data_IF_811664864144
#
_entry.id   IF_811664864144
#
_cell.length_a   1.000
_cell.length_b   1.000
_cell.length_c   1.000
_cell.angle_alpha   90.00
_cell.angle_beta   90.00
_cell.angle_gamma   90.00
#
_symmetry.space_group_name_H-M   'P 1'
#
loop_
_entity.id
_entity.type
_entity.pdbx_description
1 polymer ?
#
# COMPACT_ATOMS: atom_id res chain seq x y z
N UNK A 1 -73.23 46.89 4.16
CA UNK A 1 -72.29 46.54 2.82
C UNK A 1 -70.93 46.18 3.03
N UNK A 2 -70.59 44.63 3.02
CA UNK A 2 -69.75 44.31 2.66
C UNK A 2 -68.98 44.19 1.57
N UNK A 3 -67.45 44.63 1.37
CA UNK A 3 -66.36 44.13 0.61
C UNK A 3 -64.79 43.97 1.22
N UNK A 4 -64.66 42.36 1.92
CA UNK A 4 -63.49 41.95 1.46
C UNK A 4 -62.52 41.52 0.13
N UNK A 5 -61.16 42.71 0.29
CA UNK A 5 -60.59 42.73 -0.58
C UNK A 5 -59.30 41.20 -0.24
N UNK A 6 -59.93 40.56 -1.67
CA UNK A 6 -58.58 38.98 -1.58
C UNK A 6 -57.40 39.27 -1.84
N UNK A 7 -56.46 38.73 -1.46
CA UNK A 7 -55.25 39.41 -2.19
C UNK A 7 -54.66 37.67 -2.83
N UNK A 8 -54.14 37.78 -3.88
CA UNK A 8 -53.14 36.73 -4.60
C UNK A 8 -52.14 36.26 -3.89
N UNK A 9 -52.49 34.83 -4.00
CA UNK A 9 -51.13 33.91 -3.40
C UNK A 9 -50.65 34.00 -4.07
N UNK A 10 -49.43 34.43 -3.92
CA UNK A 10 -47.78 33.94 -4.86
C UNK A 10 -47.40 32.87 -4.47
N UNK A 11 -47.42 32.58 -5.72
CA UNK A 11 -46.62 30.67 -5.80
C UNK A 11 -45.28 30.73 -5.65
N UNK A 12 -45.04 29.84 -4.58
CA UNK A 12 -43.62 29.43 -4.22
C UNK A 12 -43.23 28.93 -5.46
N UNK A 13 -42.09 29.23 -5.96
CA UNK A 13 -41.36 28.91 -7.25
C UNK A 13 -40.89 26.81 -6.94
N UNK A 14 -40.34 26.83 -7.33
CA UNK A 14 -39.85 25.19 -7.79
C UNK A 14 -39.14 24.74 -6.28
N UNK A 15 -39.26 23.73 -5.29
CA UNK A 15 -38.20 23.38 -4.28
C UNK A 15 -36.96 23.24 -5.30
N UNK A 16 -35.89 23.63 -5.29
CA UNK A 16 -34.56 22.93 -5.70
C UNK A 16 -34.10 21.90 -5.00
N UNK A 17 -34.87 20.84 -4.63
CA UNK A 17 -34.44 19.78 -3.67
C UNK A 17 -33.96 18.42 -4.75
N UNK A 18 -33.23 18.08 -4.35
CA UNK A 18 -33.19 16.57 -4.62
C UNK A 18 -31.35 16.38 -6.08
N UNK A 19 -30.94 17.51 -5.86
CA UNK A 19 -29.67 17.05 -7.20
C UNK A 19 -28.67 17.00 -5.97
N UNK A 20 -29.14 15.88 -5.22
CA UNK A 20 -27.76 15.11 -4.59
C UNK A 20 -27.74 13.70 -5.84
N UNK A 21 -27.60 13.79 -7.17
CA UNK A 21 -26.75 13.29 -8.36
C UNK A 21 -26.19 12.47 -7.87
N UNK A 22 -26.50 11.45 -7.62
CA UNK A 22 -26.14 9.79 -7.54
C UNK A 22 -24.37 10.00 -8.74
N UNK A 23 -23.52 10.31 -7.80
CA UNK A 23 -22.50 10.10 -7.84
C UNK A 23 -22.24 8.69 -8.44
N UNK A 24 -22.37 8.57 -9.86
CA UNK A 24 -22.14 7.02 -10.27
C UNK A 24 -20.39 6.54 -9.60
N UNK A 25 -20.57 6.38 -8.63
CA UNK A 25 -19.33 5.58 -8.14
C UNK A 25 -18.37 4.53 -9.42
N UNK A 26 -17.63 5.15 -9.82
CA UNK A 26 -16.80 3.92 -11.01
C UNK A 26 -16.35 3.13 -10.00
N UNK A 27 -17.02 1.80 -10.13
CA UNK A 27 -17.15 0.36 -9.15
C UNK A 27 -14.97 0.02 -9.55
N UNK A 28 -14.91 0.23 -7.85
CA UNK A 28 -13.52 -0.69 -8.23
C UNK A 28 -12.90 -1.87 -8.71
N UNK A 29 -12.05 -1.86 -9.74
CA UNK A 29 -11.71 -3.16 -10.53
C UNK A 29 -12.14 -4.24 -9.73
N UNK A 30 -12.43 -5.48 -10.34
CA UNK A 30 -12.51 -6.73 -9.78
C UNK A 30 -11.17 -7.12 -9.85
N UNK A 31 -10.36 -6.68 -10.82
CA UNK A 31 -9.18 -7.81 -11.24
C UNK A 31 -8.19 -6.08 -10.88
N UNK A 32 -7.10 -6.87 -10.40
CA UNK A 32 -5.48 -5.52 -10.81
C UNK A 32 -4.36 -6.59 -11.25
N UNK A 33 -3.66 -5.49 -12.66
CA UNK A 33 -2.16 -6.57 -12.95
C UNK A 33 -1.12 -6.13 -12.15
N UNK A 34 -0.54 -6.32 -11.02
CA UNK A 34 0.39 -5.65 -9.91
C UNK A 34 1.52 -6.67 -9.52
N UNK A 35 2.40 -6.11 -9.22
CA UNK A 35 3.88 -6.77 -8.50
C UNK A 35 3.26 -7.86 -6.98
N UNK A 36 2.99 -8.22 -6.90
CA UNK A 36 3.06 -9.21 -5.73
C UNK A 36 3.86 -8.75 -4.67
N UNK A 37 4.18 -8.51 -3.29
CA UNK A 37 5.16 -8.01 -3.08
C UNK A 37 5.58 -9.59 -2.08
N UNK A 38 4.49 -10.78 -2.11
CA UNK A 38 4.77 -12.12 -1.14
C UNK A 38 6.09 -12.97 -2.61
N UNK A 39 5.53 -13.02 -3.71
CA UNK A 39 6.23 -13.86 -5.02
C UNK A 39 6.84 -12.77 -5.88
N UNK A 40 6.69 -11.88 -5.59
CA UNK A 40 7.67 -11.06 -6.16
C UNK A 40 7.14 -10.70 -8.02
N UNK A 41 6.39 -11.89 -8.53
CA UNK A 41 6.05 -11.88 -10.04
C UNK A 41 4.49 -10.87 -10.20
N UNK A 42 4.83 -10.34 -11.48
CA UNK A 42 3.93 -9.58 -12.20
C UNK A 42 2.43 -10.24 -12.38
N UNK A 43 1.36 -10.31 -11.82
CA UNK A 43 -0.12 -11.10 -11.82
C UNK A 43 -0.99 -10.44 -11.60
N UNK A 44 -2.08 -11.11 -11.73
CA UNK A 44 -3.45 -11.08 -11.81
C UNK A 44 -3.48 -10.89 -9.81
N UNK A 45 -4.18 -9.50 -9.15
CA UNK A 45 -4.62 -10.11 -8.01
C UNK A 45 -6.55 -9.79 -8.29
N UNK A 46 -7.03 -10.73 -7.62
CA UNK A 46 -8.38 -10.69 -7.51
C UNK A 46 -8.75 -10.01 -6.21
N UNK A 47 -10.12 -9.20 -6.24
CA UNK A 47 -10.51 -8.43 -5.13
C UNK A 47 -11.10 -9.69 -4.59
N UNK A 48 -11.08 -9.68 -2.97
CA UNK A 48 -11.43 -10.66 -2.07
C UNK A 48 -12.74 -9.50 -1.64
N UNK A 49 -12.30 -8.21 -0.71
CA UNK A 49 -12.83 -7.29 0.07
C UNK A 49 -13.03 -5.92 -0.45
N UNK A 50 -14.21 -5.67 -0.56
CA UNK A 50 -14.25 -3.94 -1.10
C UNK A 50 -14.57 -2.91 -0.04
N UNK A 51 -13.50 -2.17 0.53
CA UNK A 51 -13.80 -1.16 1.81
C UNK A 51 -13.46 -0.22 1.01
N UNK A 52 -14.53 0.96 1.76
CA UNK A 52 -14.57 2.33 1.72
C UNK A 52 -13.68 3.37 2.57
N UNK A 53 -13.69 2.78 3.36
CA UNK A 53 -12.78 4.00 4.55
C UNK A 53 -11.18 3.32 4.52
N UNK A 54 -11.11 1.68 4.34
CA UNK A 54 -9.90 1.44 4.33
C UNK A 54 -9.60 1.06 2.55
N UNK A 55 -7.99 0.43 2.44
CA UNK A 55 -7.73 0.12 1.31
C UNK A 55 -8.57 -1.55 0.93
N UNK A 56 -8.57 -1.68 -0.26
CA UNK A 56 -9.33 -2.90 -1.14
C UNK A 56 -8.24 -4.03 -0.69
N UNK A 57 -9.09 -5.56 0.10
CA UNK A 57 -8.31 -6.33 -0.01
C UNK A 57 -8.28 -7.62 -1.54
N UNK A 58 -7.04 -8.03 -1.67
CA UNK A 58 -7.15 -8.47 -2.61
C UNK A 58 -6.34 -9.67 -2.29
N UNK A 59 -6.14 -10.80 -3.87
CA UNK A 59 -5.40 -11.97 -3.02
C UNK A 59 -4.47 -12.48 -4.57
N UNK A 60 -3.10 -12.51 -4.46
CA UNK A 60 -2.38 -13.37 -5.95
C UNK A 60 -2.42 -13.77 -6.20
N UNK A 61 -3.04 -14.69 -7.74
CA UNK A 61 -3.21 -15.51 -7.97
C UNK A 61 -2.57 -16.58 -8.49
N UNK A 62 -1.45 -16.31 -8.09
CA UNK A 62 -0.04 -17.06 -8.12
C UNK A 62 0.33 -17.65 -6.96
N UNK A 63 0.80 -16.67 -5.84
CA UNK A 63 1.14 -17.41 -4.78
C UNK A 63 -0.57 -17.49 -3.46
N UNK A 64 -1.65 -17.07 -4.22
CA UNK A 64 -2.86 -16.85 -2.76
C UNK A 64 -2.66 -16.02 -1.87
N UNK A 65 -1.64 -15.46 -1.30
CA UNK A 65 -1.54 -14.50 0.04
C UNK A 65 -2.43 -12.98 -0.46
N UNK A 66 -3.11 -12.52 0.61
CA UNK A 66 -3.58 -11.38 0.78
C UNK A 66 -2.68 -10.25 0.53
N UNK A 67 -3.37 -8.69 -0.01
CA UNK A 67 -2.68 -8.17 -0.57
C UNK A 67 -3.15 -7.21 -0.52
N UNK A 68 -2.95 -5.67 -0.53
CA UNK A 68 -3.66 -4.92 -1.02
C UNK A 68 -2.42 -3.55 -2.18
N UNK A 69 -3.11 -2.50 -2.29
CA UNK A 69 -2.48 -1.52 -3.17
C UNK A 69 -1.38 -1.00 -2.42
N UNK A 70 -0.44 -0.80 -2.78
CA UNK A 70 0.24 0.26 -2.31
C UNK A 70 -0.04 1.61 -2.25
N UNK A 71 0.12 2.57 -1.05
CA UNK A 71 -0.76 3.38 -0.84
C UNK A 71 -0.05 4.37 -1.39
N UNK A 72 1.15 4.28 -2.24
CA UNK A 72 1.49 5.33 -3.71
C UNK A 72 0.52 5.00 -4.80
N UNK A 73 -0.52 5.65 -5.24
CA UNK A 73 -1.63 5.43 -6.02
C UNK A 73 -1.03 5.34 -7.43
N UNK A 74 0.01 5.91 -7.82
CA UNK A 74 0.94 5.78 -8.93
C UNK A 74 1.95 3.98 -9.31
N UNK A 75 1.69 3.48 -8.03
CA UNK A 75 2.76 2.63 -7.87
C UNK A 75 1.90 1.02 -8.05
N UNK A 76 2.59 0.51 -8.87
CA UNK A 76 1.85 -0.85 -9.35
C UNK A 76 2.25 -2.14 -8.75
N UNK A 77 2.35 -1.80 -7.74
CA UNK A 77 3.43 -2.84 -6.47
C UNK A 77 2.45 -3.23 -5.53
N UNK A 78 1.64 -4.43 -5.14
CA UNK A 78 0.97 -4.87 -3.99
C UNK A 78 1.39 -4.62 -2.74
N UNK A 79 0.99 -4.25 -1.41
CA UNK A 79 1.75 -4.80 -0.43
C UNK A 79 1.43 -5.86 0.03
N UNK A 80 2.07 -6.06 1.16
CA UNK A 80 1.45 -7.28 1.78
C UNK A 80 0.02 -7.06 3.07
N UNK A 81 -0.74 -8.12 2.86
CA UNK A 81 -1.62 -8.68 3.61
C UNK A 81 -1.46 -9.49 4.85
N UNK A 82 -1.63 -9.56 6.36
CA UNK A 82 -1.32 -10.44 6.95
C UNK A 82 -2.76 -10.95 7.50
N UNK A 83 -3.05 -11.79 8.47
CA UNK A 83 -4.60 -12.15 8.83
C UNK A 83 -5.07 -10.63 10.21
N UNK A 84 -3.66 -9.81 10.83
CA UNK A 84 -3.79 -9.26 11.57
C UNK A 84 -3.06 -8.02 11.53
N UNK A 85 -2.55 -7.39 10.35
CA UNK A 85 -2.13 -6.54 9.77
C UNK A 85 -1.52 -5.88 8.48
N UNK A 86 -1.34 -5.28 8.14
CA UNK A 86 -1.37 -4.49 6.88
C UNK A 86 -0.07 -3.54 7.02
N UNK A 87 0.32 -4.06 5.75
CA UNK A 87 2.07 -3.51 4.96
C UNK A 87 0.67 -1.85 4.30
N UNK A 88 1.78 -0.65 4.73
CA UNK A 88 1.11 0.49 4.06
C UNK A 88 1.88 0.73 2.47
N UNK A 89 3.03 -0.21 1.87
CA UNK A 89 3.74 0.44 1.10
C UNK A 89 4.28 -1.34 0.32
N UNK A 90 4.46 -1.49 -0.65
CA UNK A 90 4.90 -2.46 -1.61
C UNK A 90 6.30 -3.50 -1.19
N UNK A 91 6.96 -4.34 -1.79
CA UNK A 91 8.87 -4.20 -1.40
C UNK A 91 9.27 -3.47 -2.24
N UNK A 92 9.21 -3.00 -3.02
CA UNK A 92 9.90 -2.01 -3.88
C UNK A 92 9.73 -0.54 -3.12
N UNK A 93 8.81 -0.07 -2.55
CA UNK A 93 8.42 1.23 -2.07
C UNK A 93 9.07 1.05 -0.20
N UNK A 94 8.68 0.10 0.28
CA UNK A 94 9.27 -0.07 1.48
C UNK A 94 10.90 -0.44 1.52
N UNK A 95 11.51 -0.57 0.44
CA UNK A 95 12.96 -0.84 0.18
C UNK A 95 13.44 -2.61 0.46
N UNK A 96 12.52 -3.32 0.75
CA UNK A 96 12.25 -4.48 0.86
C UNK A 96 13.51 -5.28 -0.78
N UNK A 97 13.14 -4.51 -1.63
CA UNK A 97 13.31 -4.38 -3.22
C UNK A 97 13.99 -3.69 -3.62
N UNK A 98 15.23 -3.62 -4.11
CA UNK A 98 15.68 -2.23 -5.16
C UNK A 98 14.91 -2.25 -6.58
N UNK A 99 14.61 -3.48 -7.18
CA UNK A 99 13.82 -3.30 -8.68
C UNK A 99 12.38 -4.61 -8.53
N UNK A 100 11.68 -4.83 -9.31
CA UNK A 100 11.15 -5.87 -9.70
C UNK A 100 12.05 -7.36 -10.03
N UNK A 101 11.97 -8.38 -9.79
CA UNK A 101 12.49 -9.32 -10.87
C UNK A 101 11.70 -9.75 -12.09
N UNK A 102 12.49 -9.61 -13.43
CA UNK A 102 11.80 -10.00 -14.51
C UNK A 102 11.33 -11.12 -14.31
N UNK A 103 10.55 -12.21 -14.14
CA UNK A 103 10.04 -13.08 -14.15
C UNK A 103 9.87 -13.85 -15.53
N UNK A 104 11.17 -14.90 -15.65
CA UNK A 104 11.34 -15.41 -16.91
C UNK A 104 9.98 -16.00 -18.05
N UNK A 105 9.44 -15.24 -18.79
CA UNK A 105 8.41 -16.31 -19.69
C UNK A 105 8.62 -17.67 -20.15
N UNK A 106 8.29 -18.85 -19.53
CA UNK A 106 9.03 -20.06 -19.92
C UNK A 106 7.79 -20.20 -20.63
N UNK A 107 7.98 -20.13 -22.32
CA UNK A 107 7.16 -20.20 -23.07
C UNK A 107 6.65 -21.91 -23.24
N UNK A 108 5.61 -22.60 -23.73
CA UNK A 108 5.30 -23.52 -24.01
C UNK A 108 6.48 -24.38 -24.60
N UNK A 109 7.06 -23.77 -25.30
CA UNK A 109 8.36 -24.49 -25.66
C UNK A 109 9.60 -25.04 -24.89
N UNK A 110 8.94 -24.36 -23.48
CA UNK A 110 10.44 -25.15 -22.62
C UNK A 110 11.60 -23.86 -22.72
N UNK A 111 11.34 -22.85 -23.44
CA UNK A 111 12.43 -21.72 -24.12
C UNK A 111 12.51 -21.06 -23.24
N UNK A 112 13.64 -20.76 -22.44
CA UNK A 112 13.56 -19.42 -21.50
C UNK A 112 14.09 -18.23 -22.55
N UNK A 113 13.01 -18.18 -22.65
CA UNK A 113 12.71 -16.38 -23.24
C UNK A 113 12.45 -15.28 -22.64
N UNK A 114 13.58 -13.69 -22.70
CA UNK A 114 12.74 -12.83 -22.11
C UNK A 114 12.00 -11.93 -23.17
N UNK A 115 10.85 -12.40 -23.24
CA UNK A 115 9.33 -11.71 -23.85
C UNK A 115 9.71 -10.71 -23.17
N UNK A 116 9.65 -9.38 -23.30
CA UNK A 116 9.20 -8.17 -22.79
C UNK A 116 7.87 -8.22 -23.37
N UNK A 117 6.43 -8.39 -23.04
CA UNK A 117 5.56 -8.36 -23.93
C UNK A 117 5.08 -7.10 -24.06
N UNK A 118 5.65 -6.70 -25.29
CA UNK A 118 5.91 -5.28 -26.19
C UNK A 118 4.46 -5.33 -26.88
N UNK A 119 3.50 -5.50 -26.55
CA UNK A 119 1.96 -5.41 -27.19
C UNK A 119 1.64 -3.68 -26.61
N UNK A 120 1.83 -2.86 -27.30
CA UNK A 120 1.15 -1.53 -27.34
C UNK A 120 0.81 -0.50 -25.66
N UNK A 121 1.60 -1.04 -24.58
CA UNK A 121 1.88 -0.02 -23.57
C UNK A 121 3.55 0.26 -23.72
N UNK A 122 2.85 1.96 -23.84
CA UNK A 122 4.11 2.98 -23.79
C UNK A 122 5.33 3.03 -22.60
N UNK A 123 6.63 2.48 -23.53
CA UNK A 123 7.76 1.93 -22.84
C UNK A 123 8.46 3.01 -21.89
N UNK A 124 7.84 4.22 -21.83
CA UNK A 124 8.53 5.64 -21.43
C UNK A 124 8.34 5.44 -20.17
N UNK A 125 7.10 5.03 -19.21
CA UNK A 125 6.49 4.61 -18.27
C UNK A 125 7.25 3.91 -17.20
N UNK A 126 7.97 2.30 -17.57
CA UNK A 126 8.26 1.39 -16.82
C UNK A 126 9.72 1.29 -16.39
N UNK A 127 10.69 2.57 -16.47
CA UNK A 127 12.03 2.24 -16.04
C UNK A 127 12.37 3.26 -14.91
N UNK A 128 11.47 4.22 -14.21
CA UNK A 128 11.79 4.91 -13.33
C UNK A 128 10.06 5.05 -12.53
N UNK A 129 9.84 4.31 -11.49
CA UNK A 129 8.65 5.29 -10.68
C UNK A 129 9.64 6.58 -10.47
N UNK A 130 9.45 7.68 -11.02
CA UNK A 130 9.88 9.08 -10.45
C UNK A 130 9.15 9.14 -9.37
N UNK A 131 8.51 8.27 -8.44
CA UNK A 131 8.01 8.70 -7.31
C UNK A 131 8.59 7.83 -6.35
N UNK A 132 9.20 6.45 -6.46
CA UNK A 132 8.93 5.46 -5.50
C UNK A 132 11.01 6.08 -5.56
N UNK A 133 11.70 5.99 -6.22
CA UNK A 133 12.85 5.92 -5.63
C UNK A 133 13.64 7.73 -5.57
N UNK A 134 12.65 8.59 -5.77
CA UNK A 134 12.41 10.22 -5.46
C UNK A 134 12.35 10.75 -3.77
N UNK A 135 11.97 9.76 -3.15
CA UNK A 135 11.35 9.64 -1.46
C UNK A 135 12.74 9.42 -1.14
N UNK A 136 13.54 10.30 -1.25
CA UNK A 136 14.59 11.37 -0.29
C UNK A 136 13.47 12.11 0.63
N UNK A 137 13.79 11.39 1.74
CA UNK A 137 13.03 12.02 3.03
C UNK A 137 11.81 11.93 3.01
N UNK A 138 10.64 11.05 3.70
CA UNK A 138 10.78 10.97 4.90
C UNK A 138 10.57 9.09 5.67
N UNK A 139 11.51 8.46 5.87
CA UNK A 139 11.50 7.38 7.25
C UNK A 139 10.81 8.77 8.66
N UNK A 140 9.71 8.58 9.47
CA UNK A 140 9.91 8.56 10.61
C UNK A 140 10.81 7.50 10.79
N UNK A 141 12.24 7.75 10.79
CA UNK A 141 12.95 6.72 11.77
C UNK A 141 12.73 6.09 12.97
N UNK A 142 11.15 4.81 13.36
CA UNK A 142 11.55 4.37 14.68
C UNK A 142 12.76 4.30 15.01
N UNK A 143 13.45 5.05 15.19
CA UNK A 143 15.10 4.47 15.77
C UNK A 143 14.67 3.74 16.74
N UNK A 144 15.15 2.25 16.31
CA UNK A 144 14.45 1.03 17.20
C UNK A 144 15.86 1.13 17.96
N UNK A 145 17.46 1.48 17.67
CA UNK A 145 18.22 1.20 18.43
C UNK A 145 18.20 2.92 19.57
N UNK A 146 17.78 3.28 19.22
CA UNK A 146 17.48 4.81 20.32
C UNK A 146 16.10 4.46 21.82
N UNK A 147 14.84 3.92 21.01
CA UNK A 147 14.00 2.78 22.19
C UNK A 147 15.15 1.93 22.63
N UNK A 148 15.84 0.96 22.61
CA UNK A 148 16.61 -0.09 22.90
C UNK A 148 17.75 0.14 23.83
N UNK A 149 18.44 1.62 23.83
CA UNK A 149 19.06 2.31 24.35
C UNK A 149 18.57 2.43 25.18
N UNK A 150 17.03 3.34 25.11
CA UNK A 150 16.86 3.84 26.66
C UNK A 150 16.17 3.10 27.39
N UNK A 151 15.65 2.25 26.93
CA UNK A 151 15.38 0.88 27.32
C UNK A 151 16.20 0.08 28.91
N UNK A 152 17.73 -0.08 27.95
CA UNK A 152 18.63 -0.39 28.63
C UNK A 152 19.51 0.61 29.79
N UNK A 153 19.13 1.88 29.72
CA UNK A 153 19.77 2.68 30.55
C UNK A 153 18.65 2.94 31.48
N UNK A 154 17.60 2.99 31.04
CA UNK A 154 16.61 2.68 32.78
C UNK A 154 16.64 1.21 33.24
N UNK A 155 16.86 -0.02 32.93
CA UNK A 155 17.10 -1.56 33.23
C UNK A 155 18.15 -1.05 34.17
N UNK A 156 19.50 -0.64 33.57
CA UNK A 156 20.75 -0.57 34.43
C UNK A 156 20.92 0.23 35.32
N UNK A 157 19.75 1.22 35.22
CA UNK A 157 19.79 2.16 36.29
C UNK A 157 18.97 1.56 37.58
N UNK A 158 18.39 0.77 37.54
CA UNK A 158 17.55 -0.17 38.62
C UNK A 158 18.30 -1.43 39.31
N UNK A 159 19.14 -1.66 38.40
CA UNK A 159 19.90 -3.08 38.58
C UNK A 159 21.49 -2.71 38.54
N UNK A 160 22.03 -2.01 40.24
CA UNK A 160 23.65 -1.77 39.08
C UNK A 160 24.29 -3.01 39.53
N UNK A 161 23.68 -3.81 40.63
CA UNK A 161 25.21 -4.96 40.83
C UNK A 161 24.91 -5.73 39.98
N UNK A 162 24.80 -5.98 38.56
CA UNK A 162 24.79 -6.94 37.37
C UNK A 162 25.30 -6.61 36.54
N UNK A 163 26.20 -5.36 36.53
CA UNK A 163 27.15 -4.86 35.54
C UNK A 163 28.67 -5.33 35.03
N UNK A 164 28.98 -5.89 36.43
CA UNK A 164 30.38 -5.77 36.78
C UNK A 164 30.45 -7.35 35.94
N UNK A 165 29.65 -8.09 35.98
CA UNK A 165 29.91 -9.76 35.52
C UNK A 165 30.63 -9.97 33.92
N UNK A 166 31.19 -9.05 33.59
CA UNK A 166 31.82 -9.38 31.92
C UNK A 166 32.90 -8.66 31.91
N UNK A 167 33.70 -8.22 33.05
CA UNK A 167 35.11 -8.10 33.05
C UNK A 167 36.11 -8.94 33.11
N UNK A 168 36.50 -9.26 31.87
CA UNK A 168 38.23 -9.83 32.23
C UNK A 168 38.42 -11.72 32.40
N UNK A 169 38.36 -12.38 31.32
CA UNK A 169 39.44 -13.66 31.11
C UNK A 169 40.51 -13.08 30.18
N UNK A 170 41.41 -12.99 30.41
CA UNK A 170 42.68 -13.01 29.80
C UNK A 170 42.79 -14.62 28.84
N UNK A 171 43.36 -14.50 27.75
CA UNK A 171 43.45 -15.85 27.07
C UNK A 171 45.09 -16.21 27.37
N UNK A 172 45.03 -17.29 28.02
CA UNK A 172 46.87 -17.61 28.72
C UNK A 172 47.09 -18.44 27.88
N UNK A 173 47.94 -18.06 26.85
CA UNK A 173 49.19 -19.43 25.93
C UNK A 173 50.40 -19.95 26.88
#
# INVERSE_FOLDING_TARGET
>A
MQQALSTPRAKTGPRLDSDCARLEKNPEPKQLRLYCSWCFNLCFHRKVESNFIFRSVYRCNHCSKRTLKCIYSTCEGAARGGQFWDDNFCALCDSTLGVWPVSPLVDSAGDVGYKRDFEHFDVKRLNTPRHCNDAKHVTPRYDVESSRLKLWEEHSALHPTQAEVYKEEPILT
#
